data_IF_060364546990
#
_entry.id   IF_060364546990
#
_cell.length_a   1.000
_cell.length_b   1.000
_cell.length_c   1.000
_cell.angle_alpha   90.00
_cell.angle_beta   90.00
_cell.angle_gamma   90.00
#
_symmetry.space_group_name_H-M   'P 1'
#
loop_
_entity.id
_entity.type
_entity.pdbx_description
1 polymer ?
#
# COMPACT_ATOMS: atom_id res chain seq x y z
N UNK A 1 2.25 -6.35 16.85
CA UNK A 1 1.99 -5.06 17.80
C UNK A 1 3.23 -4.09 16.94
N UNK A 2 2.27 -3.01 16.60
CA UNK A 2 3.21 -1.66 15.89
C UNK A 2 3.51 -1.12 17.15
N UNK A 3 4.62 -0.68 17.25
CA UNK A 3 4.87 0.38 18.09
C UNK A 3 4.14 1.73 18.15
N UNK A 4 4.23 2.30 19.21
CA UNK A 4 3.70 3.34 19.57
C UNK A 4 4.31 4.68 19.22
N UNK A 5 5.39 4.70 18.63
CA UNK A 5 6.50 5.83 17.96
C UNK A 5 5.96 5.91 16.35
N UNK A 6 5.70 4.95 15.59
CA UNK A 6 5.37 4.43 14.43
C UNK A 6 3.85 5.47 14.54
N UNK A 7 2.99 5.22 15.29
CA UNK A 7 1.54 5.84 15.43
C UNK A 7 1.79 7.09 15.61
N UNK A 8 3.06 7.45 16.21
CA UNK A 8 2.90 8.82 16.43
C UNK A 8 3.32 9.96 15.27
N UNK A 9 4.26 9.20 14.36
CA UNK A 9 4.36 9.34 12.94
C UNK A 9 3.44 9.47 11.73
N UNK A 10 2.88 8.48 11.90
CA UNK A 10 1.54 8.51 11.04
C UNK A 10 0.16 9.53 11.06
N UNK A 11 0.06 10.39 12.10
CA UNK A 11 -0.79 11.37 12.70
C UNK A 11 -0.38 12.45 11.83
N UNK A 12 0.49 12.73 11.08
CA UNK A 12 1.44 13.75 10.37
C UNK A 12 1.12 13.66 9.36
N UNK A 13 0.86 12.79 8.55
CA UNK A 13 0.18 12.13 7.20
C UNK A 13 -0.96 12.62 6.86
N UNK A 14 -1.27 13.77 5.71
CA UNK A 14 -2.11 14.03 5.25
C UNK A 14 -2.69 13.45 3.71
N UNK A 15 -3.87 12.68 4.07
CA UNK A 15 -4.18 11.81 2.73
C UNK A 15 -5.45 12.90 2.15
N UNK A 16 -5.57 12.87 1.12
CA UNK A 16 -6.69 14.08 0.21
C UNK A 16 -7.30 12.89 -1.41
N UNK A 17 -8.23 13.28 -1.26
CA UNK A 17 -9.13 12.51 -2.65
C UNK A 17 -9.47 13.65 -3.14
N UNK A 18 -9.41 13.20 -5.27
CA UNK A 18 -10.45 13.75 -5.55
C UNK A 18 -11.35 13.38 -6.18
N UNK A 19 -12.60 13.68 -6.11
CA UNK A 19 -13.82 13.62 -6.16
C UNK A 19 -14.24 13.67 -7.25
N UNK A 20 -13.97 12.83 -8.55
CA UNK A 20 -14.94 13.57 -10.31
C UNK A 20 -16.06 13.62 -9.98
N UNK A 21 -17.09 15.12 -9.73
CA UNK A 21 -18.48 14.96 -9.99
C UNK A 21 -19.14 14.60 -10.53
N UNK A 22 -19.73 13.43 -10.85
CA UNK A 22 -20.08 12.79 -11.80
C UNK A 22 -21.24 13.81 -12.99
N UNK A 23 -21.64 14.96 -12.29
CA UNK A 23 -22.20 15.97 -12.75
C UNK A 23 -22.02 17.34 -12.86
N UNK A 24 -20.87 17.33 -12.96
CA UNK A 24 -19.57 18.83 -12.88
C UNK A 24 -18.84 18.39 -13.48
N UNK A 25 -18.53 18.55 -14.99
CA UNK A 25 -17.11 18.22 -16.03
C UNK A 25 -16.26 19.27 -15.39
N UNK A 26 -16.15 19.82 -14.08
CA UNK A 26 -14.99 20.21 -13.76
C UNK A 26 -14.25 19.07 -12.39
N UNK A 27 -13.54 19.27 -12.39
CA UNK A 27 -12.35 18.71 -11.14
C UNK A 27 -13.13 19.05 -9.82
N UNK A 28 -13.11 18.49 -8.74
CA UNK A 28 -13.52 18.73 -7.57
C UNK A 28 -12.19 19.26 -6.77
N UNK A 29 -13.00 19.96 -5.89
CA UNK A 29 -11.70 20.50 -4.75
C UNK A 29 -11.04 19.17 -4.40
N UNK A 30 -9.72 19.13 -3.42
CA UNK A 30 -9.07 18.03 -2.93
C UNK A 30 -10.08 17.69 -1.53
N UNK A 31 -10.49 16.48 -1.35
CA UNK A 31 -10.90 16.27 -0.05
C UNK A 31 -9.69 15.72 0.97
N UNK A 32 -9.99 16.16 2.24
CA UNK A 32 -9.13 15.36 3.38
C UNK A 32 -9.70 14.22 3.41
N UNK A 33 -8.82 12.78 3.22
CA UNK A 33 -9.27 11.41 3.73
C UNK A 33 -8.72 10.82 4.80
N UNK A 34 -9.05 10.27 5.80
CA UNK A 34 -8.20 9.65 7.09
C UNK A 34 -8.76 8.28 6.72
N UNK A 35 -7.42 7.22 7.47
CA UNK A 35 -7.67 6.26 7.11
C UNK A 35 -8.49 5.36 7.92
N UNK A 36 -9.26 4.43 7.85
CA UNK A 36 -10.24 3.72 8.81
C UNK A 36 -9.29 3.33 10.18
N UNK A 37 -9.66 3.06 10.84
CA UNK A 37 -8.75 2.29 11.91
C UNK A 37 -8.79 0.88 11.56
N UNK A 38 -9.58 0.15 11.58
CA UNK A 38 -9.95 -1.27 10.70
C UNK A 38 -8.95 -1.53 9.14
N UNK A 39 -8.59 -0.51 8.45
CA UNK A 39 -6.98 -0.44 7.58
C UNK A 39 -6.19 -0.95 7.85
N UNK A 40 -5.70 -2.12 7.28
CA UNK A 40 -4.04 -2.40 7.28
C UNK A 40 -2.79 -1.50 7.61
N UNK A 41 -3.42 -0.11 6.78
CA UNK A 41 -2.52 0.97 6.37
C UNK A 41 -2.32 1.95 7.16
N UNK A 42 -3.80 1.31 8.56
CA UNK A 42 -3.57 2.56 9.40
C UNK A 42 -2.71 2.38 10.50
N UNK A 43 -1.83 3.59 11.03
CA UNK A 43 -0.91 3.85 11.83
C UNK A 43 0.34 3.64 10.83
N UNK A 44 0.45 3.36 9.75
CA UNK A 44 1.75 2.94 8.99
C UNK A 44 1.95 4.05 8.29
N UNK A 45 3.47 4.64 8.92
CA UNK A 45 3.96 6.14 8.45
C UNK A 45 4.80 5.83 7.22
N UNK A 46 5.33 4.50 7.31
CA UNK A 46 6.58 4.23 5.58
C UNK A 46 5.81 3.78 4.46
N UNK A 47 5.44 4.60 3.55
CA UNK A 47 5.38 4.18 2.03
C UNK A 47 6.62 4.63 1.51
N UNK A 48 6.56 3.64 0.63
CA UNK A 48 7.67 3.95 -0.77
C UNK A 48 7.63 4.71 -1.52
N UNK A 49 6.27 5.31 -1.67
CA UNK A 49 5.57 6.41 -2.75
C UNK A 49 4.38 7.15 -2.17
N UNK A 50 3.62 8.20 -2.41
CA UNK A 50 3.09 8.89 -2.15
C UNK A 50 1.76 8.59 -2.81
N UNK A 51 1.50 7.91 -3.61
CA UNK A 51 0.34 7.02 -4.19
C UNK A 51 -0.65 6.25 -3.41
N UNK A 52 -1.79 6.28 -3.46
CA UNK A 52 -2.63 5.23 -2.85
C UNK A 52 -4.06 4.92 -3.77
N UNK A 53 -4.59 3.38 -3.59
CA UNK A 53 -5.64 3.34 -4.22
C UNK A 53 -6.37 2.79 -3.43
N UNK A 54 -7.68 2.97 -3.03
CA UNK A 54 -8.51 2.70 -2.33
C UNK A 54 -10.21 2.04 -3.00
N UNK A 55 -10.12 0.86 -2.22
CA UNK A 55 -11.76 0.46 -2.86
C UNK A 55 -12.72 1.27 -2.15
N UNK A 56 -12.81 0.92 -0.97
CA UNK A 56 -14.41 1.43 -0.23
C UNK A 56 -13.93 3.04 0.79
N UNK A 57 -15.04 3.60 0.05
CA UNK A 57 -14.90 5.20 0.49
C UNK A 57 -16.34 5.60 1.40
N UNK A 58 -16.34 6.26 2.89
CA UNK A 58 -17.50 6.20 3.76
C UNK A 58 -17.10 7.41 4.26
N UNK A 59 -18.63 8.07 4.31
CA UNK A 59 -18.54 9.83 5.08
C UNK A 59 -19.59 8.84 6.40
N UNK A 60 -18.45 9.33 7.57
CA UNK A 60 -19.38 9.40 8.95
C UNK A 60 -19.30 10.34 9.20
N UNK A 61 -18.72 10.48 11.09
CA UNK A 61 -18.29 12.02 11.00
C UNK A 61 -16.83 12.62 10.18
N UNK A 62 -16.41 12.10 9.85
CA UNK A 62 -15.59 12.38 8.73
C UNK A 62 -15.44 11.31 7.54
N UNK A 63 -14.59 11.87 6.36
CA UNK A 63 -14.27 10.71 5.31
C UNK A 63 -13.37 9.90 5.95
N UNK A 64 -13.50 8.66 5.75
CA UNK A 64 -12.66 7.43 5.87
C UNK A 64 -12.52 6.66 4.67
N UNK A 65 -11.34 5.80 4.26
CA UNK A 65 -10.71 5.21 3.48
C UNK A 65 -11.06 3.51 4.41
N UNK A 66 -11.40 2.79 4.06
CA UNK A 66 -11.33 1.66 4.77
C UNK A 66 -10.35 1.04 3.67
N UNK A 67 -9.99 -0.20 2.99
CA UNK A 67 -9.20 -0.64 1.94
C UNK A 67 -8.26 -0.03 0.85
N UNK A 68 -7.27 -0.02 1.67
CA UNK A 68 -5.91 1.12 1.07
C UNK A 68 -4.68 0.13 0.74
N UNK A 69 -4.55 0.10 -0.41
CA UNK A 69 -3.21 -0.34 -1.10
C UNK A 69 -2.55 1.29 -1.65
N UNK A 70 -0.45 0.36 -1.04
CA UNK A 70 0.29 1.81 -1.89
C UNK A 70 0.10 0.81 -3.24
N UNK A 71 0.11 2.36 -4.63
CA UNK A 71 0.12 1.55 -5.95
C UNK A 71 1.76 2.65 -6.24
N UNK A 72 2.51 1.88 -7.14
CA UNK A 72 3.54 2.64 -7.82
C UNK A 72 3.62 3.38 -8.48
N UNK A 73 4.18 4.81 -9.20
CA UNK A 73 3.92 5.55 -10.04
C UNK A 73 3.69 4.67 -11.10
N UNK A 74 4.73 4.11 -11.36
CA UNK A 74 4.34 3.06 -13.39
C UNK A 74 3.33 2.35 -13.42
N UNK A 75 2.67 1.64 -12.00
CA UNK A 75 1.60 1.32 -12.08
C UNK A 75 0.17 2.43 -12.17
N UNK A 76 0.18 3.26 -11.73
CA UNK A 76 -0.75 4.94 -12.34
C UNK A 76 -0.12 5.07 -13.46
N UNK A 77 1.19 5.25 -13.97
CA UNK A 77 1.44 5.85 -15.22
C UNK A 77 0.85 4.67 -16.51
N UNK A 78 0.80 3.58 -16.51
CA UNK A 78 0.21 2.72 -17.14
C UNK A 78 -1.17 2.17 -17.09
N UNK A 79 -1.71 2.18 -15.47
CA UNK A 79 -3.52 1.75 -15.91
C UNK A 79 -4.49 3.07 -15.28
N UNK A 80 -3.59 4.25 -15.34
CA UNK A 80 -4.40 5.76 -15.02
C UNK A 80 -4.67 6.26 -16.21
N UNK A 81 -5.58 7.56 -15.65
CA UNK A 81 -5.68 8.20 -17.68
C UNK A 81 -5.03 8.18 -17.64
N UNK A 82 -4.97 9.06 -18.86
CA UNK A 82 -4.01 9.21 -20.48
C UNK A 82 -2.68 10.20 -19.60
N UNK A 83 -1.49 9.75 -19.84
CA UNK A 83 -0.70 10.33 -19.39
C UNK A 83 -0.39 11.53 -20.54
N UNK A 84 0.17 12.95 -19.90
CA UNK A 84 0.36 14.05 -20.91
C UNK A 84 1.82 14.22 -20.38
N UNK A 85 2.26 15.07 -20.97
CA UNK A 85 3.88 15.88 -20.50
C UNK A 85 3.25 17.37 -20.36
N UNK A 86 3.91 17.84 -18.78
CA UNK A 86 3.38 18.89 -18.55
C UNK A 86 5.19 19.47 -17.86
N UNK A 87 5.52 20.81 -18.05
CA UNK A 87 6.91 21.06 -17.69
C UNK A 87 7.59 20.62 -16.58
N UNK A 88 7.64 20.07 -15.58
CA UNK A 88 7.96 19.05 -14.74
C UNK A 88 7.87 17.65 -14.80
N UNK A 89 7.77 17.35 -16.15
CA UNK A 89 7.22 15.75 -16.23
C UNK A 89 6.28 15.00 -16.84
N UNK A 90 5.39 14.11 -16.45
CA UNK A 90 4.32 13.50 -16.52
C UNK A 90 3.51 13.71 -15.79
N UNK A 91 2.07 14.37 -16.64
CA UNK A 91 0.68 14.27 -15.63
C UNK A 91 -0.09 12.89 -16.15
N UNK A 92 -1.03 12.51 -15.04
CA UNK A 92 -2.00 11.29 -15.49
C UNK A 92 -3.06 12.16 -14.56
N UNK A 93 -4.52 12.10 -15.43
CA UNK A 93 -5.76 12.56 -14.96
C UNK A 93 -5.80 13.92 -14.35
N UNK A 94 -4.86 15.05 -15.05
CA UNK A 94 -4.85 16.47 -14.40
C UNK A 94 -4.47 16.51 -13.10
N UNK A 95 -4.09 15.63 -12.34
CA UNK A 95 -3.67 15.75 -10.86
C UNK A 95 -2.51 15.17 -10.47
N UNK A 96 -2.20 14.05 -10.86
CA UNK A 96 -0.96 13.05 -10.63
C UNK A 96 0.19 13.16 -11.25
N UNK A 97 1.24 14.44 -10.65
CA UNK A 97 2.19 15.03 -11.20
C UNK A 97 3.74 14.18 -10.62
N UNK A 98 3.99 13.40 -11.67
CA UNK A 98 5.32 13.03 -11.64
C UNK A 98 6.22 13.56 -11.86
N UNK A 99 7.59 13.77 -10.96
CA UNK A 99 9.23 14.72 -11.52
C UNK A 99 9.04 13.64 -12.39
N UNK A 100 9.71 13.92 -13.94
CA UNK A 100 10.55 13.42 -14.51
C UNK A 100 11.44 14.17 -15.31
N UNK A 101 12.58 14.47 -15.65
CA UNK A 101 13.78 15.38 -15.81
C UNK A 101 13.40 14.87 -17.60
N UNK A 102 13.39 13.41 -18.12
CA UNK A 102 12.68 13.25 -19.10
C UNK A 102 11.56 12.61 -19.76
N UNK A 103 10.91 13.53 -19.49
CA UNK A 103 8.96 13.36 -19.45
C UNK A 103 8.67 12.93 -21.29
N UNK A 104 9.51 13.93 -21.71
CA UNK A 104 8.97 13.74 -23.10
C UNK A 104 9.50 12.01 -23.87
N UNK A 105 10.75 12.15 -23.44
CA UNK A 105 11.31 10.76 -24.00
C UNK A 105 11.01 9.29 -23.55
N UNK A 106 9.73 9.78 -22.26
CA UNK A 106 9.20 8.66 -21.50
C UNK A 106 8.18 8.13 -21.64
N UNK A 107 7.10 9.84 -22.68
CA UNK A 107 5.66 9.50 -22.99
C UNK A 107 5.50 8.37 -23.68
N UNK A 108 6.28 8.59 -25.14
CA UNK A 108 6.26 7.70 -25.94
C UNK A 108 5.99 5.76 -25.40
N UNK A 109 7.46 5.46 -25.05
CA UNK A 109 7.67 4.23 -24.34
C UNK A 109 6.02 3.76 -23.35
N UNK A 110 5.64 4.53 -22.41
CA UNK A 110 4.67 4.80 -21.61
C UNK A 110 3.59 4.11 -22.71
N UNK A 111 3.30 4.94 -23.85
CA UNK A 111 1.60 4.82 -24.95
C UNK A 111 2.26 3.62 -25.16
N UNK A 112 3.96 3.22 -25.87
CA UNK A 112 3.20 2.01 -26.40
C UNK A 112 3.30 0.53 -25.51
N UNK A 113 4.18 0.51 -24.29
CA UNK A 113 3.45 -0.30 -23.10
C UNK A 113 2.07 -0.67 -23.00
N UNK A 114 1.10 0.98 -22.74
CA UNK A 114 0.12 0.66 -22.76
C UNK A 114 -0.57 -0.35 -24.26
N UNK A 115 -0.21 0.36 -24.78
CA UNK A 115 -0.94 -0.39 -26.74
C UNK A 115 -0.46 -2.04 -26.37
N UNK A 116 0.71 -2.09 -26.35
CA UNK A 116 1.06 -3.87 -26.02
C UNK A 116 0.23 -4.02 -24.57
N UNK A 117 -0.33 -4.03 -23.75
CA UNK A 117 -0.97 -4.25 -22.93
C UNK A 117 -2.67 -4.78 -23.65
N UNK A 118 -3.09 -3.60 -24.14
CA UNK A 118 -4.37 -3.66 -24.46
C UNK A 118 -4.13 -4.52 -25.92
N UNK A 119 -3.09 -4.92 -26.89
CA UNK A 119 -2.96 -5.58 -27.90
C UNK A 119 -3.46 -7.01 -27.11
N UNK A 120 -2.20 -7.69 -26.03
CA UNK A 120 -2.31 -8.69 -25.14
C UNK A 120 -3.95 -8.81 -25.09
N UNK A 121 -4.73 -7.91 -24.59
CA UNK A 121 -5.99 -8.41 -23.64
C UNK A 121 -6.62 -8.57 -25.05
N UNK A 122 -6.64 -7.76 -25.93
CA UNK A 122 -7.57 -8.11 -27.28
C UNK A 122 -7.71 -9.21 -27.76
N UNK A 123 -5.75 -10.04 -27.70
CA UNK A 123 -5.82 -11.31 -28.38
C UNK A 123 -6.36 -12.33 -27.30
N UNK A 124 -6.30 -12.02 -25.69
CA UNK A 124 -6.90 -12.91 -24.80
C UNK A 124 -8.73 -12.95 -25.19
N UNK A 125 -9.02 -11.79 -25.46
CA UNK A 125 -10.39 -11.65 -25.74
C UNK A 125 -10.72 -12.53 -26.81
N UNK A 126 -10.13 -12.90 -27.68
CA UNK A 126 -10.53 -13.11 -29.35
C UNK A 126 -10.26 -15.01 -28.92
N UNK A 127 -8.83 -15.61 -28.35
CA UNK A 127 -8.53 -16.80 -27.59
C UNK A 127 -8.15 -16.78 -26.30
N UNK A 128 -9.02 -17.09 -25.50
CA UNK A 128 -9.17 -17.38 -23.48
C UNK A 128 -8.33 -18.50 -23.58
N UNK A 129 -7.43 -19.32 -24.44
CA UNK A 129 -6.71 -20.22 -24.41
C UNK A 129 -5.05 -19.42 -24.42
N UNK A 130 -4.78 -18.14 -25.35
CA UNK A 130 -4.13 -17.89 -25.41
C UNK A 130 -2.76 -17.64 -24.52
N UNK A 131 -1.53 -17.79 -24.39
CA UNK A 131 -0.84 -18.12 -23.76
C UNK A 131 0.35 -16.82 -23.27
N UNK A 132 -0.70 -15.78 -22.48
CA UNK A 132 0.20 -15.12 -22.13
C UNK A 132 1.84 -14.80 -22.05
N UNK A 133 2.47 -15.93 -21.22
CA UNK A 133 3.77 -16.09 -20.70
C UNK A 133 4.62 -16.09 -22.13
N UNK A 134 4.40 -16.50 -23.26
CA UNK A 134 5.00 -16.29 -24.62
C UNK A 134 5.12 -14.68 -24.97
N UNK A 135 4.42 -13.48 -24.69
CA UNK A 135 4.23 -12.34 -25.32
C UNK A 135 5.57 -11.28 -24.32
N UNK A 136 6.74 -11.34 -24.99
CA UNK A 136 7.75 -10.86 -24.56
C UNK A 136 7.47 -8.97 -24.28
N UNK A 137 6.79 -8.53 -24.34
CA UNK A 137 5.84 -7.18 -24.86
C UNK A 137 4.98 -7.53 -23.55
N UNK A 138 4.21 -7.87 -23.11
CA UNK A 138 3.99 -8.55 -21.70
C UNK A 138 4.85 -8.12 -20.62
N UNK A 139 6.22 -9.55 -20.52
CA UNK A 139 6.98 -9.56 -19.94
C UNK A 139 7.98 -8.10 -19.65
N UNK A 140 8.18 -7.09 -20.63
CA UNK A 140 8.86 -6.19 -20.65
C UNK A 140 7.81 -5.26 -19.44
N UNK A 141 6.42 -5.28 -19.87
CA UNK A 141 5.60 -4.47 -18.70
C UNK A 141 5.41 -5.02 -17.55
N UNK A 142 5.86 -6.09 -17.35
CA UNK A 142 5.82 -6.85 -16.00
C UNK A 142 7.06 -6.39 -15.53
N UNK A 143 8.02 -6.55 -15.86
CA UNK A 143 9.26 -6.59 -15.65
C UNK A 143 9.60 -4.25 -14.87
N UNK A 144 9.01 -3.68 -15.48
CA UNK A 144 9.13 -2.84 -15.46
C UNK A 144 8.28 -2.13 -14.23
N UNK A 145 6.84 -3.29 -14.18
CA UNK A 145 5.85 -2.62 -12.92
C UNK A 145 7.32 -3.62 -11.42
N UNK A 146 7.67 -4.36 -12.18
CA UNK A 146 7.97 -5.00 -10.55
C UNK A 146 9.31 -4.32 -10.54
N UNK A 147 9.92 -3.44 -11.33
CA UNK A 147 11.18 -2.65 -10.85
C UNK A 147 11.20 -1.04 -10.54
N UNK A 148 9.73 -0.78 -10.78
CA UNK A 148 8.95 0.64 -11.06
C UNK A 148 10.66 1.51 -12.13
N UNK A 149 10.66 1.09 -13.23
CA UNK A 149 11.25 1.53 -14.16
C UNK A 149 13.13 1.66 -13.70
N UNK A 150 13.38 0.90 -12.51
CA UNK A 150 14.55 0.72 -12.36
C UNK A 150 15.56 -0.33 -13.03
N UNK A 151 15.48 -1.00 -13.68
CA UNK A 151 15.98 -2.28 -14.51
C UNK A 151 16.43 -2.98 -13.64
N UNK A 152 16.68 -3.05 -12.74
CA UNK A 152 17.34 -4.11 -11.94
C UNK A 152 16.83 -4.76 -10.85
N UNK A 153 16.49 -5.84 -11.07
CA UNK A 153 15.61 -7.02 -10.37
C UNK A 153 16.84 -7.45 -8.99
N UNK A 154 16.25 -6.94 -7.79
CA UNK A 154 17.19 -7.72 -6.88
C UNK A 154 16.18 -9.16 -6.96
N UNK A 155 17.08 -10.64 -7.26
CA UNK A 155 16.87 -11.86 -7.16
C UNK A 155 15.52 -11.63 -6.18
N UNK A 156 14.06 -12.22 -6.77
CA UNK A 156 13.30 -12.29 -6.30
C UNK A 156 13.83 -13.25 -4.34
N UNK A 157 13.41 -12.77 -3.46
CA UNK A 157 13.77 -14.21 -2.58
C UNK A 157 13.01 -15.20 -2.40
N UNK A 158 13.52 -16.42 -2.57
CA UNK A 158 12.95 -18.09 -3.15
C UNK A 158 11.67 -17.88 -2.68
N UNK A 159 10.43 -18.25 -2.92
CA UNK A 159 9.76 -18.65 -2.73
C UNK A 159 9.39 -19.13 -1.26
N UNK A 160 8.39 -18.45 -0.61
CA UNK A 160 8.16 -18.86 0.80
C UNK A 160 7.47 -20.06 0.58
N UNK A 161 8.16 -20.81 0.42
CA UNK A 161 7.58 -22.56 0.40
C UNK A 161 7.58 -22.86 2.00
N UNK A 162 5.91 -22.62 2.22
CA UNK A 162 5.67 -23.01 3.78
C UNK A 162 5.99 -24.89 4.01
N UNK A 163 7.12 -24.67 4.18
CA UNK A 163 7.54 -26.13 4.85
C UNK A 163 6.01 -26.77 5.50
N UNK A 164 5.74 -27.90 4.94
CA UNK A 164 4.42 -28.66 5.23
C UNK A 164 4.76 -29.25 7.40
N UNK A 165 6.22 -28.47 7.46
CA UNK A 165 6.71 -28.84 8.79
C UNK A 165 6.06 -28.31 10.19
N UNK A 166 5.15 -26.98 9.48
CA UNK A 166 4.46 -26.91 10.90
C UNK A 166 3.30 -27.67 10.60
N UNK A 167 3.49 -27.95 12.08
CA UNK A 167 2.33 -29.16 13.21
C UNK A 167 1.50 -28.31 12.61
N UNK A 168 0.39 -29.08 12.30
CA UNK A 168 -1.01 -28.40 12.23
C UNK A 168 -1.17 -28.49 14.03
N UNK A 169 -0.48 -27.20 14.81
CA UNK A 169 -1.43 -26.64 15.87
C UNK A 169 -2.22 -26.02 15.18
N UNK A 170 -3.76 -26.86 15.35
CA UNK A 170 -5.17 -26.01 15.82
C UNK A 170 -4.95 -25.16 16.28
N UNK A 171 -5.24 -23.58 15.61
CA UNK A 171 -5.25 -21.67 16.43
C UNK A 171 -6.34 -22.42 17.27
N UNK A 172 -6.20 -22.76 18.26
CA UNK A 172 -6.60 -22.72 19.71
C UNK A 172 -7.02 -21.20 20.18
N UNK A 173 -8.13 -20.83 19.60
CA UNK A 173 -7.98 -19.47 20.13
C UNK A 173 -8.50 -18.95 21.73
N UNK A 174 -8.86 -19.97 22.59
CA UNK A 174 -9.17 -20.28 24.14
C UNK A 174 -7.94 -20.29 24.63
N UNK A 175 -7.32 -21.28 24.15
CA UNK A 175 -5.42 -21.68 24.74
C UNK A 175 -4.96 -20.26 24.80
N UNK A 176 -4.65 -19.50 23.47
CA UNK A 176 -4.45 -18.43 23.07
C UNK A 176 -4.59 -17.74 23.83
N UNK A 177 -5.32 -17.14 24.07
CA UNK A 177 -6.20 -15.82 25.16
C UNK A 177 -5.95 -15.83 26.55
N UNK A 178 -6.14 -17.31 26.91
CA UNK A 178 -5.91 -17.58 28.21
C UNK A 178 -4.22 -17.57 28.56
N UNK A 179 -3.28 -18.06 27.84
CA UNK A 179 -1.97 -17.84 28.01
C UNK A 179 -1.56 -16.72 28.28
N UNK A 180 -1.99 -15.59 27.43
CA UNK A 180 -2.10 -13.98 26.32
C UNK A 180 -2.59 -13.40 28.17
N UNK A 181 -3.63 -13.74 28.92
CA UNK A 181 -4.45 -13.12 29.59
C UNK A 181 -2.89 -13.52 31.16
N UNK A 182 -2.51 -14.91 31.23
CA UNK A 182 -1.92 -15.26 32.28
C UNK A 182 -0.36 -14.25 31.94
N UNK A 183 0.09 -14.63 31.15
CA UNK A 183 1.44 -13.81 30.62
C UNK A 183 1.25 -11.71 31.09
N UNK A 184 0.09 -11.91 30.78
CA UNK A 184 -0.71 -9.89 31.41
C UNK A 184 -0.59 -10.04 32.41
N UNK A 185 -1.10 -10.85 33.36
CA UNK A 185 -1.37 -10.93 34.86
C UNK A 185 -0.23 -10.85 35.94
N UNK A 186 0.79 -11.79 35.21
CA UNK A 186 2.15 -11.85 35.36
C UNK A 186 3.20 -10.82 35.38
N UNK A 187 2.68 -10.16 34.07
CA UNK A 187 3.96 -8.60 33.78
C UNK A 187 3.57 -7.75 34.87
N UNK A 188 1.67 -7.36 35.21
CA UNK A 188 1.38 -6.82 35.75
C UNK A 188 1.49 -6.73 37.34
N UNK A 189 1.71 -8.21 37.77
CA UNK A 189 2.23 -8.22 38.80
C UNK A 189 3.71 -8.03 39.09
N UNK A 190 4.67 -8.61 38.48
CA UNK A 190 6.18 -7.93 38.42
C UNK A 190 5.91 -6.77 38.65
N UNK A 191 5.73 -5.50 37.39
CA UNK A 191 5.44 -4.26 37.78
C UNK A 191 4.74 -3.68 38.90
N UNK A 192 3.98 -4.30 39.81
CA UNK A 192 3.24 -4.00 40.73
C UNK A 192 4.24 -3.99 41.96
N UNK A 193 4.93 -5.34 41.68
CA UNK A 193 6.25 -5.81 42.97
C UNK A 193 7.37 -5.24 43.05
N UNK A 194 7.34 -4.22 41.83
CA UNK A 194 9.29 -3.30 41.48
C UNK A 194 8.15 -2.01 41.89
N UNK A 195 7.32 -1.64 41.74
CA UNK A 195 6.59 -0.24 42.43
C UNK A 195 6.89 -0.01 43.92
N UNK A 196 6.23 -1.81 44.60
CA UNK A 196 6.13 -1.91 46.10
C UNK A 196 7.68 -2.18 46.70
N UNK A 197 8.03 -2.65 45.96
CA UNK A 197 9.66 -2.35 45.72
C UNK A 197 10.53 -1.39 46.22
N UNK A 198 9.79 -0.42 45.14
CA UNK A 198 10.91 0.88 45.36
C UNK A 198 10.43 2.14 46.52
N UNK A 199 8.91 1.89 46.76
CA UNK A 199 8.19 2.70 47.45
C UNK A 199 8.81 2.51 48.56
N UNK A 200 9.18 0.83 49.06
CA UNK A 200 9.67 0.32 50.83
C UNK A 200 11.22 1.03 50.38
N UNK A 201 12.47 0.87 49.68
CA UNK A 201 13.42 1.75 49.41
C UNK A 201 13.46 3.18 49.95
N UNK A 202 11.83 3.82 49.50
CA UNK A 202 11.84 5.46 49.52
C UNK A 202 11.83 6.01 51.23
N UNK A 203 10.66 4.68 51.86
CA UNK A 203 10.81 4.69 53.22
C UNK A 203 11.47 4.82 54.30
N UNK A 204 12.60 3.95 53.52
CA UNK A 204 13.71 3.87 54.60
C UNK A 204 15.04 4.62 54.12
N UNK A 205 15.13 5.79 53.49
CA UNK A 205 15.37 6.46 53.06
C UNK A 205 15.22 8.10 53.95
#
# INVERSE_FOLDING_TARGET
FQSAAMMDKAKYLNYQVLQRHAKLEQQSYPKKVNLHPNSLMFGNDQFHCPWLAYYTIQQTSKLYAYDVSEVSPFALLLFGGEPTVNHGGIEVGSWANFKCRNGKQLLPLLQAARAAIQDVLEKKLEDLKFDLSSSKELRACIELLKCNGLGFRREDPADIVRSGEGQEREFNEFENETAYMTRKDDEQQERMNQVWANAKNLAES
#
